data_IF_276733584129
#
_entry.id   IF_276733584129
#
_cell.length_a   1.000
_cell.length_b   1.000
_cell.length_c   1.000
_cell.angle_alpha   90.00
_cell.angle_beta   90.00
_cell.angle_gamma   90.00
#
_symmetry.space_group_name_H-M   'P 1'
#
loop_
_entity.id
_entity.type
_entity.pdbx_description
1 polymer ?
#
# COMPACT_ATOMS: atom_id res chain seq x y z
N UNK A 1 8.03 15.74 12.85
CA UNK A 1 7.71 16.02 14.10
C UNK A 1 6.21 16.22 14.76
N UNK A 2 5.34 15.43 15.71
CA UNK A 2 4.62 15.43 15.92
C UNK A 2 4.43 16.75 16.19
N UNK A 3 3.29 17.13 16.06
CA UNK A 3 2.50 18.92 16.07
C UNK A 3 3.08 19.42 16.94
N UNK A 4 3.85 20.23 17.46
CA UNK A 4 4.51 20.90 18.41
C UNK A 4 3.58 21.55 19.22
N UNK A 5 3.13 20.85 20.57
CA UNK A 5 1.64 20.99 20.76
C UNK A 5 2.64 22.29 22.04
N UNK A 6 2.27 23.71 21.82
CA UNK A 6 3.57 24.50 23.01
C UNK A 6 2.34 24.62 23.79
N UNK A 7 3.55 24.77 25.00
CA UNK A 7 2.29 25.72 26.20
C UNK A 7 1.75 26.71 25.74
N UNK A 8 0.58 26.61 26.45
CA UNK A 8 -0.62 27.56 26.10
C UNK A 8 -1.35 27.74 24.98
N UNK A 9 -0.97 26.86 24.08
CA UNK A 9 -2.05 26.24 23.10
C UNK A 9 -3.08 25.71 23.27
N UNK A 10 -4.26 26.65 22.81
CA UNK A 10 -5.62 25.89 22.58
C UNK A 10 -5.87 24.57 21.89
N UNK A 11 -6.06 23.52 22.27
CA UNK A 11 -6.29 22.67 21.65
C UNK A 11 -7.49 22.55 21.29
N UNK A 12 -8.33 22.30 19.31
CA UNK A 12 -9.27 22.47 19.38
C UNK A 12 -9.51 21.09 18.62
N UNK A 13 -11.31 21.28 18.47
CA UNK A 13 -11.48 19.90 17.62
C UNK A 13 -10.72 19.50 16.77
N UNK A 14 -10.72 20.83 15.81
CA UNK A 14 -10.11 21.10 14.07
C UNK A 14 -8.61 20.35 14.18
N UNK A 15 -7.61 20.99 15.05
CA UNK A 15 -6.33 20.23 15.09
C UNK A 15 -6.28 18.63 15.63
N UNK A 16 -7.12 18.62 16.66
CA UNK A 16 -6.87 17.05 16.77
C UNK A 16 -7.26 16.60 15.65
N UNK A 17 -8.30 16.90 15.04
CA UNK A 17 -8.63 15.75 13.78
C UNK A 17 -7.61 15.77 12.56
N UNK A 18 -7.08 17.21 12.58
CA UNK A 18 -5.33 17.17 11.61
C UNK A 18 -4.38 15.99 11.99
N UNK A 19 -4.43 15.94 13.39
CA UNK A 19 -3.44 14.60 13.34
C UNK A 19 -4.12 13.04 13.61
N UNK A 20 -5.48 13.14 13.35
CA UNK A 20 -5.92 11.77 13.75
C UNK A 20 -5.42 11.03 11.85
N UNK A 21 -5.38 9.92 12.27
CA UNK A 21 -4.91 8.91 10.70
C UNK A 21 -6.31 9.04 10.10
N UNK A 22 -6.61 8.99 8.68
CA UNK A 22 -7.19 8.54 7.76
C UNK A 22 -6.96 7.26 7.10
N UNK A 23 -7.59 6.88 7.04
CA UNK A 23 -8.45 5.21 6.92
C UNK A 23 -9.02 5.42 5.59
N UNK A 24 -8.50 4.70 4.47
CA UNK A 24 -9.32 4.72 2.89
C UNK A 24 -8.97 3.06 2.73
N UNK A 25 -10.57 2.08 2.91
CA UNK A 25 -10.81 0.72 3.06
C UNK A 25 -11.13 0.53 1.55
N UNK A 26 -10.42 -0.28 1.06
CA UNK A 26 -11.18 -1.10 -0.42
C UNK A 26 -12.76 -1.76 -0.36
N UNK A 27 -13.46 -0.91 -1.29
CA UNK A 27 -14.94 -1.26 -1.14
C UNK A 27 -15.28 -2.56 -1.68
N UNK A 28 -14.70 -3.18 -2.37
CA UNK A 28 -14.93 -3.97 -3.30
C UNK A 28 -13.70 -5.11 -3.71
N UNK A 29 -14.14 -6.23 -3.86
CA UNK A 29 -13.21 -7.88 -4.44
C UNK A 29 -12.90 -6.63 -5.56
N UNK A 30 -11.16 -6.43 -6.25
CA UNK A 30 -10.97 -6.40 -7.69
C UNK A 30 -9.92 -7.40 -8.26
N UNK A 31 -10.56 -7.56 -9.31
CA UNK A 31 -9.50 -8.67 -9.54
C UNK A 31 -8.68 -8.02 -11.34
N UNK A 32 -7.69 -8.58 -11.26
CA UNK A 32 -6.94 -8.55 -12.27
C UNK A 32 -6.35 -10.00 -13.09
N UNK A 33 -6.18 -10.20 -14.78
CA UNK A 33 -6.44 -11.07 -15.41
C UNK A 33 -4.93 -10.77 -16.38
N UNK A 34 -4.27 -11.85 -16.87
CA UNK A 34 -3.38 -11.43 -18.04
C UNK A 34 -2.50 -9.98 -18.17
N UNK A 35 -2.28 -9.70 -16.86
CA UNK A 35 -1.52 -8.63 -16.88
C UNK A 35 -0.26 -8.76 -15.37
N UNK A 36 0.85 -8.08 -16.21
CA UNK A 36 1.84 -8.44 -14.92
C UNK A 36 2.72 -6.64 -15.04
N UNK A 37 1.69 -5.79 -15.63
CA UNK A 37 2.01 -4.29 -14.91
C UNK A 37 1.29 -3.77 -14.70
N UNK A 38 1.42 -3.35 -13.00
CA UNK A 38 0.93 -2.42 -12.34
C UNK A 38 0.03 -1.51 -12.70
N UNK A 39 -1.04 -0.75 -12.24
CA UNK A 39 -1.85 -0.08 -12.33
C UNK A 39 -2.36 0.58 -11.10
N UNK A 40 -3.44 1.56 -10.98
CA UNK A 40 -3.91 2.26 -10.02
C UNK A 40 -4.77 1.25 -9.68
N UNK A 41 -5.20 1.09 -7.89
CA UNK A 41 -6.33 0.76 -7.53
C UNK A 41 -7.03 1.83 -7.43
N UNK A 42 -8.87 1.99 -7.92
CA UNK A 42 -9.42 2.62 -7.73
C UNK A 42 -9.80 3.07 -6.32
N UNK A 43 -9.69 2.20 -5.47
CA UNK A 43 -10.29 2.31 -4.00
C UNK A 43 -8.82 3.19 -3.02
N UNK A 44 -7.70 2.46 -3.49
CA UNK A 44 -6.63 2.92 -2.57
C UNK A 44 -5.77 3.94 -3.08
N UNK A 45 -6.12 5.13 -2.77
CA UNK A 45 -5.66 6.32 -3.27
C UNK A 45 -6.10 7.58 -2.39
N UNK A 46 -5.21 8.52 -2.59
CA UNK A 46 -5.89 9.42 -1.41
C UNK A 46 -5.19 10.74 -2.39
N UNK A 47 -5.74 12.19 -2.34
CA UNK A 47 -4.78 13.73 -2.39
C UNK A 47 -4.51 14.38 -0.94
N UNK A 48 -3.28 14.75 -1.00
CA UNK A 48 -3.10 14.74 0.31
C UNK A 48 -2.36 16.58 0.09
N UNK A 49 -2.49 17.50 0.53
CA UNK A 49 -2.00 18.72 0.72
C UNK A 49 -0.26 18.99 1.53
N UNK A 50 0.49 19.85 1.15
CA UNK A 50 1.52 20.02 1.41
C UNK A 50 1.71 20.05 2.97
N UNK A 51 2.56 19.06 3.39
CA UNK A 51 2.97 18.21 4.63
C UNK A 51 4.10 16.74 4.54
N UNK A 52 4.50 16.34 5.81
CA UNK A 52 4.65 15.41 6.20
C UNK A 52 3.87 14.04 6.50
N UNK A 53 3.70 12.80 5.76
CA UNK A 53 2.85 11.74 6.17
C UNK A 53 3.46 10.73 6.66
N UNK A 54 2.80 10.16 7.54
CA UNK A 54 3.54 8.24 7.14
C UNK A 54 1.87 7.52 6.55
N UNK A 55 3.07 7.05 5.57
CA UNK A 55 1.88 6.07 4.76
C UNK A 55 1.67 4.64 4.70
N UNK A 56 0.93 3.88 5.48
CA UNK A 56 0.90 2.49 6.22
C UNK A 56 -0.22 1.84 4.86
N UNK A 57 -0.05 0.78 4.12
CA UNK A 57 -0.86 0.23 3.27
C UNK A 57 -0.95 -1.21 4.26
N UNK A 58 -1.82 -2.23 4.69
CA UNK A 58 -2.15 -3.29 4.52
C UNK A 58 -3.23 -4.20 3.35
N UNK A 59 -2.41 -5.13 2.77
CA UNK A 59 -2.88 -5.68 1.32
C UNK A 59 -3.68 -7.28 1.98
N UNK A 60 -4.61 -7.53 1.60
CA UNK A 60 -5.25 -8.53 1.67
C UNK A 60 -4.98 -9.06 0.22
N UNK A 61 -4.80 -10.30 -0.25
CA UNK A 61 -4.58 -10.87 -1.50
C UNK A 61 -5.04 -12.09 -1.67
N UNK A 62 -5.18 -12.56 -2.94
CA UNK A 62 -5.58 -14.12 -3.22
C UNK A 62 -5.39 -14.42 -5.09
N UNK A 63 -4.76 -15.49 -5.32
CA UNK A 63 -4.54 -15.59 -7.23
C UNK A 63 -5.20 -17.15 -6.99
N UNK A 64 -5.73 -17.67 -7.96
CA UNK A 64 -5.63 -19.18 -8.23
C UNK A 64 -4.11 -19.56 -8.71
N UNK A 65 -4.00 -20.78 -8.59
CA UNK A 65 -3.08 -21.73 -8.94
C UNK A 65 -2.45 -21.27 -10.13
N UNK A 66 -1.56 -20.90 -10.56
CA UNK A 66 -0.92 -20.29 -11.67
C UNK A 66 -0.47 -18.77 -11.58
N UNK A 67 -1.03 -18.11 -10.97
CA UNK A 67 -1.30 -16.25 -11.24
C UNK A 67 -0.45 -15.73 -9.70
N UNK A 68 -0.15 -16.65 -8.95
CA UNK A 68 0.24 -17.18 -7.41
C UNK A 68 0.56 -16.25 -6.93
N UNK A 69 -0.04 -14.69 -6.84
CA UNK A 69 0.43 -13.34 -6.14
C UNK A 69 0.36 -11.96 -7.06
N UNK A 70 0.85 -11.13 -6.16
CA UNK A 70 0.77 -9.70 -6.73
C UNK A 70 1.89 -8.95 -6.23
N UNK A 71 2.11 -8.19 -7.82
CA UNK A 71 3.20 -7.27 -7.42
C UNK A 71 2.93 -6.08 -7.19
N UNK A 72 3.47 -5.11 -6.66
CA UNK A 72 2.55 -3.72 -6.20
C UNK A 72 3.99 -3.10 -6.60
N UNK A 73 3.58 -1.50 -6.99
CA UNK A 73 4.45 -0.50 -6.92
C UNK A 73 3.66 0.83 -6.35
N UNK A 74 3.83 1.98 -6.46
CA UNK A 74 3.68 3.27 -6.35
C UNK A 74 3.26 4.40 -7.25
N UNK A 75 2.37 5.31 -7.47
CA UNK A 75 2.74 6.46 -8.35
C UNK A 75 2.28 7.64 -7.51
N UNK A 76 2.76 8.60 -7.91
CA UNK A 76 2.68 9.77 -6.61
C UNK A 76 2.80 11.12 -7.86
N UNK A 77 2.19 11.75 -7.63
CA UNK A 77 2.04 13.33 -8.65
C UNK A 77 2.96 13.93 -8.35
N UNK A 78 3.68 14.96 -9.21
CA UNK A 78 4.80 15.73 -8.86
C UNK A 78 4.81 16.72 -7.27
N UNK A 79 6.15 16.93 -6.78
CA UNK A 79 5.73 17.20 -4.98
C UNK A 79 5.65 16.28 -4.58
N UNK A 80 5.31 15.17 -4.75
CA UNK A 80 5.36 14.05 -3.50
C UNK A 80 6.66 13.17 -3.68
N UNK A 81 7.54 12.75 -2.61
CA UNK A 81 8.57 12.04 -3.01
C UNK A 81 8.82 10.77 -1.54
N UNK A 82 9.25 10.29 -1.96
CA UNK A 82 9.47 9.44 -0.07
C UNK A 82 10.45 10.11 0.30
N UNK A 83 10.64 10.48 1.64
CA UNK A 83 11.58 11.42 2.70
C UNK A 83 13.47 10.26 2.45
N UNK A 84 13.06 8.84 2.38
CA UNK A 84 14.03 7.83 2.75
C UNK A 84 14.19 7.82 1.12
N UNK A 85 13.58 7.68 0.18
CA UNK A 85 13.60 7.27 -0.81
C UNK A 85 13.37 5.94 -1.00
N UNK A 86 12.84 5.22 -0.42
CA UNK A 86 12.10 3.75 0.12
C UNK A 86 10.94 3.62 0.60
N UNK A 87 10.20 2.86 0.16
CA UNK A 87 9.00 1.96 1.09
C UNK A 87 9.84 0.84 1.75
N UNK A 88 9.22 0.51 3.05
CA UNK A 88 9.48 -0.63 3.39
C UNK A 88 8.55 -1.99 2.81
N UNK A 89 8.52 -2.85 3.12
CA UNK A 89 7.73 -3.87 2.04
C UNK A 89 8.10 -5.39 3.42
N UNK A 90 6.90 -6.00 3.95
CA UNK A 90 6.08 -7.09 4.43
C UNK A 90 5.36 -7.81 4.15
N UNK A 91 5.22 -9.43 3.97
CA UNK A 91 4.60 -9.86 3.70
C UNK A 91 4.85 -11.41 2.98
N UNK A 92 4.16 -12.32 2.43
CA UNK A 92 4.02 -13.54 2.01
C UNK A 92 5.44 -13.72 0.84
N UNK A 93 6.50 -14.31 1.24
CA UNK A 93 7.53 -14.70 0.09
C UNK A 93 6.86 -14.46 -1.34
N UNK A 94 7.88 -14.11 -2.33
CA UNK A 94 7.45 -14.64 -3.70
C UNK A 94 7.20 -15.97 -4.37
N UNK A 95 7.96 -16.59 -3.34
CA UNK A 95 8.32 -18.48 -3.67
C UNK A 95 7.62 -19.18 -2.84
N UNK A 96 6.70 -18.31 -1.65
CA UNK A 96 6.36 -19.40 -1.17
C UNK A 96 4.79 -19.71 -2.03
N UNK A 97 4.82 -21.30 -1.47
CA UNK A 97 3.64 -22.13 -2.24
C UNK A 97 2.73 -22.52 -1.23
N UNK A 98 2.43 -21.71 0.21
CA UNK A 98 1.38 -22.29 0.93
C UNK A 98 1.36 -21.13 1.70
N UNK A 99 0.19 -21.23 2.17
CA UNK A 99 -0.36 -19.68 3.61
C UNK A 99 0.76 -19.79 4.58
N UNK A 100 1.50 -20.84 4.83
CA UNK A 100 2.25 -21.20 6.22
C UNK A 100 4.16 -21.16 5.85
N UNK A 101 4.00 -20.88 4.57
CA UNK A 101 5.45 -20.53 4.42
C UNK A 101 5.73 -19.18 4.98
N UNK A 102 6.27 -19.20 5.94
CA UNK A 102 7.39 -18.04 6.89
C UNK A 102 7.98 -17.40 5.95
N UNK A 103 8.31 -17.12 4.59
CA UNK A 103 9.32 -16.44 3.87
C UNK A 103 8.56 -14.84 4.29
N UNK A 104 8.76 -13.95 5.12
CA UNK A 104 8.78 -12.89 5.17
C UNK A 104 9.69 -12.05 4.80
N UNK A 105 9.25 -11.48 3.24
CA UNK A 105 10.32 -10.37 3.22
C UNK A 105 10.46 -9.27 3.51
N UNK A 106 11.24 -8.78 3.93
CA UNK A 106 11.52 -7.30 4.22
C UNK A 106 12.71 -6.48 3.32
N UNK A 107 11.97 -5.57 2.80
CA UNK A 107 13.14 -5.22 1.70
C UNK A 107 12.73 -3.86 1.28
N UNK A 108 13.79 -2.96 1.14
CA UNK A 108 13.29 -1.11 0.90
C UNK A 108 13.29 -1.35 -0.38
N UNK A 109 12.66 -1.00 -1.04
CA UNK A 109 12.08 -0.49 -2.54
C UNK A 109 12.00 1.40 -3.00
N UNK A 110 12.21 1.75 -3.94
CA UNK A 110 11.93 2.49 -4.58
C UNK A 110 10.29 2.61 -4.76
N UNK A 111 9.53 3.96 -4.61
CA UNK A 111 8.17 3.87 -4.94
C UNK A 111 7.90 3.20 -6.28
N UNK A 112 8.46 3.82 -7.17
CA UNK A 112 8.34 2.68 -8.66
C UNK A 112 8.78 1.30 -8.69
N UNK A 113 9.38 0.74 -7.68
CA UNK A 113 9.80 -0.64 -8.11
C UNK A 113 9.04 -1.10 -7.30
N UNK A 114 8.82 -2.88 -8.01
CA UNK A 114 7.56 -3.20 -7.89
C UNK A 114 8.29 -4.20 -6.67
N UNK A 115 7.62 -4.54 -5.69
CA UNK A 115 7.70 -5.66 -4.51
C UNK A 115 6.55 -6.79 -4.98
N UNK A 116 6.98 -7.81 -4.76
CA UNK A 116 6.56 -9.00 -4.98
C UNK A 116 5.91 -10.10 -4.18
N UNK A 117 4.90 -10.34 -4.14
CA UNK A 117 4.32 -11.37 -2.76
C UNK A 117 3.98 -12.77 -3.21
N UNK A 118 4.29 -13.46 -3.46
CA UNK A 118 3.92 -14.64 -3.43
C UNK A 118 2.88 -15.42 -3.04
N UNK A 119 2.28 -16.19 -3.04
CA UNK A 119 0.67 -17.55 -3.17
C UNK A 119 0.37 -18.07 -4.31
N UNK A 120 1.05 -19.78 -4.56
CA UNK A 120 0.77 -20.79 -5.12
C UNK A 120 -0.78 -21.67 -5.23
N UNK A 121 -1.97 -20.96 -4.38
CA UNK A 121 -2.63 -21.93 -3.71
C UNK A 121 -3.89 -21.39 -3.94
N UNK A 122 -5.05 -22.16 -4.65
CA UNK A 122 -5.85 -21.91 -5.10
C UNK A 122 -7.51 -21.02 -4.74
N UNK A 123 -8.39 -20.65 -4.96
CA UNK A 123 -9.21 -20.13 -4.97
C UNK A 123 -9.68 -20.31 -2.97
N UNK A 124 -9.48 -18.95 -2.52
CA UNK A 124 -9.67 -19.24 -0.99
C UNK A 124 -8.59 -19.08 -0.10
N UNK A 125 -7.43 -19.14 -0.32
CA UNK A 125 -6.24 -19.03 0.44
C UNK A 125 -5.81 -17.45 0.28
N UNK A 126 -5.92 -16.88 1.32
CA UNK A 126 -5.29 -15.21 1.21
C UNK A 126 -3.80 -15.32 1.44
N UNK A 127 -2.74 -14.73 0.75
CA UNK A 127 -1.95 -13.98 1.14
C UNK A 127 -2.03 -12.45 2.01
N UNK A 128 -1.18 -12.22 2.25
CA UNK A 128 -1.06 -10.37 2.94
C UNK A 128 0.18 -9.90 2.54
N UNK A 129 -0.13 -8.23 2.54
CA UNK A 129 1.55 -7.88 2.46
C UNK A 129 1.18 -6.43 2.87
N UNK A 130 2.06 -5.63 3.80
CA UNK A 130 2.15 -4.74 4.53
C UNK A 130 3.50 -3.71 3.58
N UNK A 131 3.21 -2.66 3.66
CA UNK A 131 4.12 -1.20 3.10
C UNK A 131 3.91 -0.05 3.95
N UNK A 132 5.15 0.21 4.29
CA UNK A 132 4.93 1.29 4.32
C UNK A 132 6.21 2.20 4.23
N UNK A 133 6.02 3.82 4.35
CA UNK A 133 6.72 4.84 3.68
C UNK A 133 6.88 5.98 4.30
N UNK A 134 7.45 6.98 3.98
CA UNK A 134 6.98 8.65 4.29
C UNK A 134 6.98 9.27 3.36
N UNK A 135 6.22 10.45 3.16
CA UNK A 135 6.28 11.14 1.99
C UNK A 135 6.34 12.50 2.74
N UNK A 136 7.16 13.37 1.81
CA UNK A 136 7.21 14.88 1.97
C UNK A 136 6.09 15.26 0.62
N UNK A 137 5.50 15.83 1.11
CA UNK A 137 4.27 17.04 0.19
C UNK A 137 4.46 18.18 0.12
N UNK A 138 5.55 18.65 -1.13
CA UNK A 138 5.67 20.06 -1.64
C UNK A 138 4.62 20.84 -2.30
N UNK A 139 3.78 20.30 -2.72
CA UNK A 139 2.55 20.82 -3.62
C UNK A 139 1.63 19.40 -3.77
N UNK A 140 -0.19 20.04 -3.98
CA UNK A 140 -1.32 19.06 -3.60
C UNK A 140 -1.10 18.41 -4.71
N UNK A 141 -1.26 16.92 -4.11
CA UNK A 141 -1.54 16.04 -5.07
C UNK A 141 -1.96 14.25 -4.68
N UNK A 142 -2.09 13.42 -5.40
CA UNK A 142 -2.23 12.08 -5.29
C UNK A 142 -1.03 11.23 -5.60
N UNK A 143 -1.36 10.25 -3.94
CA UNK A 143 -0.60 9.01 -3.83
C UNK A 143 -1.64 7.80 -4.23
N UNK A 144 -1.66 7.31 -5.41
CA UNK A 144 -1.86 5.74 -5.91
C UNK A 144 -1.16 4.37 -5.65
N UNK A 145 -1.45 3.53 -4.56
CA UNK A 145 -1.03 2.38 -4.89
C UNK A 145 -1.05 1.31 -6.23
N UNK A 146 -0.56 0.95 -6.72
CA UNK A 146 -0.41 0.16 -7.97
C UNK A 146 0.12 -1.54 -7.74
N UNK A 147 -0.81 -2.62 -8.71
CA UNK A 147 -0.95 -3.69 -8.52
C UNK A 147 -1.08 -4.10 -9.59
N UNK A 148 -0.73 -5.30 -9.75
CA UNK A 148 -1.15 -6.42 -11.16
C UNK A 148 -0.49 -7.98 -10.53
N UNK A 149 -0.90 -8.82 -11.27
CA UNK A 149 -0.50 -10.44 -11.19
C UNK A 149 0.95 -10.47 -10.68
N UNK A 150 1.40 -11.20 -10.27
CA UNK A 150 2.98 -12.23 -9.76
C UNK A 150 3.09 -12.28 -11.50
N UNK A 151 2.41 -13.23 -11.67
CA UNK A 151 2.79 -14.01 -13.48
C UNK A 151 1.52 -14.06 -13.92
N UNK A 152 1.83 -13.45 -15.03
CA UNK A 152 0.78 -13.31 -16.18
C UNK A 152 -0.49 -14.73 -16.09
N UNK A 153 -1.35 -14.63 -16.12
CA UNK A 153 -2.30 -15.87 -16.19
C UNK A 153 -4.03 -15.52 -16.86
N UNK A 154 -4.48 -16.33 -17.25
CA UNK A 154 -5.84 -16.15 -17.49
C UNK A 154 -6.76 -16.43 -16.45
N UNK A 155 -6.04 -16.65 -15.16
CA UNK A 155 -7.17 -17.20 -13.86
C UNK A 155 -6.43 -15.59 -13.07
N UNK A 156 -7.14 -15.25 -12.31
CA UNK A 156 -7.37 -13.68 -11.79
C UNK A 156 -6.26 -13.86 -10.68
N UNK A 157 -5.58 -12.81 -10.20
CA UNK A 157 -5.22 -12.06 -8.95
C UNK A 157 -6.30 -11.76 -8.01
N UNK A 158 -6.53 -10.95 -7.39
CA UNK A 158 -7.42 -10.12 -6.29
C UNK A 158 -6.84 -9.72 -5.21
N UNK A 159 -7.23 -8.54 -4.90
CA UNK A 159 -7.23 -7.72 -3.70
C UNK A 159 -8.74 -8.12 -3.15
N UNK A 160 -8.28 -7.53 -1.57
CA UNK A 160 -9.82 -8.18 -1.01
C UNK A 160 -10.23 -7.08 -0.49
N UNK A 161 -10.93 -6.99 0.01
CA UNK A 161 -12.04 -5.39 0.55
C UNK A 161 -11.07 -5.05 2.28
N UNK A 162 -10.73 -6.24 2.66
CA UNK A 162 -9.82 -5.92 3.97
C UNK A 162 -9.33 -4.86 4.10
N UNK A 163 -8.10 -4.93 2.50
CA UNK A 163 -7.40 -4.08 2.17
C UNK A 163 -7.62 -2.59 2.65
N UNK A 164 -6.39 -1.89 2.92
CA UNK A 164 -6.27 -0.38 3.41
C UNK A 164 -5.67 0.27 3.49
N UNK A 165 -5.53 1.60 3.26
CA UNK A 165 -4.26 2.74 3.60
C UNK A 165 -4.54 3.68 4.50
N UNK A 166 -3.64 3.73 5.74
CA UNK A 166 -3.81 4.48 6.52
C UNK A 166 -2.57 5.51 6.37
N UNK A 167 -3.01 6.78 6.26
CA UNK A 167 -2.29 7.82 6.23
C UNK A 167 -2.17 9.06 7.29
N UNK A 168 -1.09 8.68 8.31
CA UNK A 168 -1.36 9.80 8.70
C UNK A 168 -0.39 11.22 9.06
N UNK A 169 -0.68 12.63 9.37
CA UNK A 169 -0.18 13.55 9.12
C UNK A 169 0.95 13.87 10.00
N UNK A 170 2.44 14.28 9.88
CA UNK A 170 3.17 13.76 11.05
C UNK A 170 3.97 15.34 11.15
N UNK A 171 3.60 16.58 10.18
CA UNK A 171 4.06 17.42 9.93
C UNK A 171 3.85 18.21 9.20
#
# INVERSE_FOLDING_TARGET
>A
MPFPWLAGQRITAERLMESAPVYIQKTALQSRTSTVTPTADPDLRITLDPGTYDIELELGYSGTAGSGGVRTSWSVDAGITAISGIRFTRGTGQDATTRNSDASRHTGNGLSTEAIYGLTTGSGQRGWGSERWRALVTAPGEIRFQWAQKTSHADGSWVAPESFLKVTRTG
#
